data_IF_504892078447
#
_entry.id   IF_504892078447
#
_cell.length_a   1.000
_cell.length_b   1.000
_cell.length_c   1.000
_cell.angle_alpha   90.00
_cell.angle_beta   90.00
_cell.angle_gamma   90.00
#
_symmetry.space_group_name_H-M   'P 1'
#
loop_
_entity.id
_entity.type
_entity.pdbx_description
1 polymer ?
#
# COMPACT_ATOMS: atom_id res chain seq x y z
N UNK A 1 -2.71 8.08 61.84
CA UNK A 1 -2.19 6.42 61.29
C UNK A 1 -3.65 5.58 60.44
N UNK A 2 -3.97 6.44 59.26
CA UNK A 2 -4.79 5.34 58.68
C UNK A 2 -5.10 5.85 57.16
N UNK A 3 -4.09 6.48 56.21
CA UNK A 3 -4.34 7.60 54.90
C UNK A 3 -3.23 6.93 54.02
N UNK A 4 -2.65 5.75 54.12
CA UNK A 4 -1.60 4.76 53.60
C UNK A 4 -2.22 3.82 52.60
N UNK A 5 -3.08 3.42 52.80
CA UNK A 5 -3.54 1.85 52.19
C UNK A 5 -4.59 1.95 51.16
N UNK A 6 -4.33 3.29 50.20
CA UNK A 6 -5.54 3.31 49.34
C UNK A 6 -4.95 3.95 47.99
N UNK A 7 -3.55 4.05 47.61
CA UNK A 7 -3.11 4.22 46.65
C UNK A 7 -1.97 3.38 46.06
N UNK A 8 -1.98 2.23 46.25
CA UNK A 8 -1.34 0.70 46.21
C UNK A 8 -2.50 -0.12 45.36
N UNK A 9 -3.34 0.02 44.77
CA UNK A 9 -4.32 -0.84 44.22
C UNK A 9 -4.59 -0.48 42.87
N UNK A 10 -3.82 0.17 42.07
CA UNK A 10 -4.51 0.59 40.99
C UNK A 10 -3.07 0.70 39.95
N UNK A 11 -2.21 -0.77 40.23
CA UNK A 11 -1.67 -0.53 38.70
C UNK A 11 -2.98 -2.07 38.88
N UNK A 12 -3.87 -1.52 37.34
CA UNK A 12 -4.14 -2.13 36.85
C UNK A 12 -3.10 -3.19 36.18
N UNK A 13 -3.47 -4.34 36.24
CA UNK A 13 -3.34 -5.33 35.64
C UNK A 13 -3.59 -5.15 34.01
N UNK A 14 -3.45 -4.03 32.72
CA UNK A 14 -3.47 -4.23 31.76
C UNK A 14 -3.60 -5.34 31.23
N UNK A 15 -4.82 -6.27 31.45
CA UNK A 15 -4.70 -7.98 30.72
C UNK A 15 -4.09 -7.61 28.81
N UNK A 16 -3.31 -8.83 29.42
CA UNK A 16 -2.00 -8.84 27.87
C UNK A 16 -2.66 -8.67 26.56
N UNK A 17 -2.73 -7.83 25.82
CA UNK A 17 -2.98 -8.14 24.64
C UNK A 17 -3.18 -9.15 23.79
N UNK A 18 -4.12 -9.59 23.54
CA UNK A 18 -4.80 -11.02 22.77
C UNK A 18 -3.73 -11.22 21.56
N UNK A 19 -2.64 -10.22 21.03
CA UNK A 19 -1.40 -10.36 20.11
C UNK A 19 -0.51 -10.79 20.96
N UNK A 20 -0.22 -10.98 22.21
CA UNK A 20 0.91 -11.27 22.84
C UNK A 20 0.59 -13.18 23.24
N UNK A 21 -0.75 -13.04 23.68
CA UNK A 21 -0.74 -14.61 24.36
C UNK A 21 -1.58 -15.38 23.45
N UNK A 22 -2.87 -15.72 22.34
CA UNK A 22 -3.35 -16.45 21.61
C UNK A 22 -2.27 -17.06 20.56
N UNK A 23 -3.04 -17.85 19.67
CA UNK A 23 -2.25 -18.70 18.34
C UNK A 23 -2.17 -17.85 17.67
N UNK A 24 -0.75 -17.79 17.13
CA UNK A 24 -0.10 -16.79 16.22
C UNK A 24 -1.23 -16.81 14.46
N UNK A 25 -1.42 -18.05 14.38
CA UNK A 25 -2.51 -18.50 12.76
C UNK A 25 -3.71 -17.35 13.24
N UNK A 26 -4.34 -17.66 13.87
CA UNK A 26 -5.69 -17.03 14.67
C UNK A 26 -5.47 -15.33 14.64
N UNK A 27 -4.61 -15.24 15.38
CA UNK A 27 -4.17 -13.14 15.31
C UNK A 27 -3.67 -13.11 14.27
N UNK A 28 -2.97 -13.73 13.36
CA UNK A 28 -2.67 -13.47 12.06
C UNK A 28 -3.68 -13.06 10.99
N UNK A 29 -4.41 -13.91 11.12
CA UNK A 29 -6.13 -14.10 10.05
C UNK A 29 -6.72 -12.57 10.90
N UNK A 30 -6.97 -12.76 12.41
CA UNK A 30 -7.44 -11.50 12.86
C UNK A 30 -7.21 -10.47 12.19
N UNK A 31 -6.03 -9.94 12.17
CA UNK A 31 -5.68 -8.85 11.41
C UNK A 31 -5.55 -8.98 9.84
N UNK A 32 -4.84 -9.86 9.41
CA UNK A 32 -5.23 -10.12 7.83
C UNK A 32 -6.40 -9.56 7.11
N UNK A 33 -7.15 -10.34 7.67
CA UNK A 33 -8.70 -10.78 7.17
C UNK A 33 -9.28 -9.30 6.94
N UNK A 34 -9.92 -8.46 8.01
CA UNK A 34 -10.10 -7.39 7.93
C UNK A 34 -9.50 -5.94 6.88
N UNK A 35 -8.21 -6.29 7.23
CA UNK A 35 -7.19 -5.38 6.38
C UNK A 35 -7.28 -5.59 4.99
N UNK A 36 -7.50 -6.87 4.18
CA UNK A 36 -7.31 -7.47 2.79
C UNK A 36 -8.72 -6.97 2.43
N UNK A 37 -9.76 -6.85 3.29
CA UNK A 37 -11.22 -7.01 3.03
C UNK A 37 -11.19 -5.49 2.63
N UNK A 38 -11.00 -4.55 3.30
CA UNK A 38 -10.90 -3.19 3.41
C UNK A 38 -10.19 -2.61 2.00
N UNK A 39 -8.46 -3.24 1.70
CA UNK A 39 -8.24 -2.82 0.91
C UNK A 39 -8.62 -3.57 -0.26
N UNK A 40 -9.49 -4.26 -0.71
CA UNK A 40 -9.89 -4.96 -1.50
C UNK A 40 -11.01 -3.62 -2.07
N UNK A 41 -11.91 -3.87 -0.97
CA UNK A 41 -12.97 -2.89 -1.36
C UNK A 41 -12.64 -1.38 -1.69
N UNK A 42 -11.42 -0.88 -1.55
CA UNK A 42 -10.90 0.16 -1.80
C UNK A 42 -10.39 0.23 -3.19
N UNK A 43 -9.56 -1.07 -3.57
CA UNK A 43 -9.32 -1.47 -5.12
C UNK A 43 -10.82 -1.02 -5.99
N UNK A 44 -11.51 -1.86 -5.30
CA UNK A 44 -12.91 -1.95 -6.51
C UNK A 44 -13.38 -0.73 -6.54
N UNK A 45 -13.31 0.24 -5.28
CA UNK A 45 -14.51 1.80 -5.74
C UNK A 45 -13.21 2.21 -7.14
N UNK A 46 -11.97 2.73 -7.05
CA UNK A 46 -11.43 2.86 -7.88
C UNK A 46 -11.42 2.20 -9.23
N UNK A 47 -11.54 1.08 -9.33
CA UNK A 47 -11.87 0.43 -10.41
C UNK A 47 -13.53 1.21 -11.23
N UNK A 48 -14.44 1.32 -10.45
CA UNK A 48 -15.72 1.75 -10.59
C UNK A 48 -15.64 3.18 -11.20
N UNK A 49 -15.19 4.44 -10.10
CA UNK A 49 -14.63 5.30 -10.61
C UNK A 49 -14.28 5.64 -11.97
N UNK A 50 -13.50 4.73 -12.28
CA UNK A 50 -12.69 5.06 -13.62
C UNK A 50 -13.96 4.81 -14.60
N UNK A 51 -14.64 3.48 -14.40
CA UNK A 51 -15.63 3.10 -15.51
C UNK A 51 -16.94 4.14 -15.64
N UNK A 52 -17.66 5.01 -14.17
CA UNK A 52 -18.06 6.02 -14.21
C UNK A 52 -17.69 7.36 -15.14
N UNK A 53 -16.66 7.61 -14.65
CA UNK A 53 -15.87 8.60 -15.53
C UNK A 53 -15.82 8.04 -16.90
N UNK A 54 -15.54 7.34 -17.30
CA UNK A 54 -15.21 6.51 -18.88
C UNK A 54 -16.86 6.40 -19.41
N UNK A 55 -17.88 5.74 -19.18
CA UNK A 55 -19.42 5.57 -19.53
C UNK A 55 -20.27 6.63 -19.19
N UNK A 56 -19.84 7.92 -18.10
CA UNK A 56 -20.78 8.87 -17.75
C UNK A 56 -20.06 10.21 -18.40
N UNK A 57 -18.72 10.33 -18.43
CA UNK A 57 -18.43 11.38 -19.03
C UNK A 57 -17.98 11.38 -20.52
N UNK A 58 -17.27 10.17 -20.91
CA UNK A 58 -16.86 9.74 -22.24
C UNK A 58 -15.24 9.58 -21.67
N UNK A 59 -13.84 8.91 -23.49
CA UNK A 59 -13.01 8.67 -23.39
C UNK A 59 -11.84 9.73 -23.00
N UNK A 60 -12.49 10.89 -23.91
CA UNK A 60 -11.68 12.09 -23.32
C UNK A 60 -11.44 12.39 -21.71
N UNK A 61 -12.23 12.59 -21.14
CA UNK A 61 -12.62 12.68 -19.79
C UNK A 61 -11.47 11.58 -19.18
N UNK A 62 -11.75 10.50 -19.21
CA UNK A 62 -11.03 9.56 -19.20
C UNK A 62 -9.31 9.52 -19.21
N UNK A 63 -8.66 10.09 -20.49
CA UNK A 63 -8.08 10.29 -20.69
C UNK A 63 -6.90 11.10 -19.97
N UNK A 64 -8.11 12.45 -19.12
CA UNK A 64 -7.88 13.97 -18.52
C UNK A 64 -7.32 13.24 -17.08
N UNK A 65 -8.16 12.57 -16.55
CA UNK A 65 -8.10 11.89 -15.20
C UNK A 65 -6.60 10.76 -15.07
N UNK A 66 -6.56 10.24 -16.45
CA UNK A 66 -5.52 9.45 -16.23
C UNK A 66 -4.15 9.92 -16.56
N UNK A 67 -4.19 11.16 -17.04
CA UNK A 67 -2.75 11.84 -17.35
C UNK A 67 -2.42 12.72 -15.85
N UNK A 68 -2.90 12.91 -15.29
CA UNK A 68 -3.12 13.41 -14.07
C UNK A 68 -2.51 12.39 -12.73
N UNK A 69 -3.04 11.36 -12.50
CA UNK A 69 -2.94 10.00 -12.29
C UNK A 69 -1.70 10.04 -11.15
N UNK A 70 -0.36 10.27 -11.88
CA UNK A 70 0.86 10.17 -11.29
C UNK A 70 0.70 11.14 -9.80
N UNK A 71 -0.08 12.37 -9.98
CA UNK A 71 -0.05 13.50 -8.63
C UNK A 71 -0.32 12.67 -7.87
N UNK A 72 -2.04 12.07 -8.20
CA UNK A 72 -2.63 11.83 -6.90
C UNK A 72 -1.79 10.21 -6.55
N UNK A 73 -0.82 9.24 -7.19
CA UNK A 73 -0.23 7.85 -6.74
C UNK A 73 0.98 8.75 -5.74
N UNK A 74 1.86 9.91 -6.17
CA UNK A 74 2.63 10.27 -4.81
C UNK A 74 2.16 11.24 -3.71
N UNK A 75 0.94 11.33 -3.97
CA UNK A 75 0.50 11.97 -2.38
C UNK A 75 -0.38 10.90 -1.93
N UNK A 76 -0.84 9.75 -2.37
CA UNK A 76 -1.13 8.34 -1.76
C UNK A 76 0.11 8.06 -0.87
N UNK A 77 1.73 7.91 -2.22
CA UNK A 77 2.82 7.01 -1.63
C UNK A 77 3.19 7.67 -0.46
N UNK A 78 3.40 9.09 -0.68
CA UNK A 78 3.91 10.08 0.56
C UNK A 78 2.75 9.72 2.79
N UNK A 79 1.64 9.92 1.87
CA UNK A 79 0.34 9.80 3.19
C UNK A 79 1.02 8.03 3.52
N UNK A 80 0.63 7.44 2.86
CA UNK A 80 1.04 5.74 3.29
C UNK A 80 2.30 5.52 3.59
N UNK A 81 3.60 6.33 3.59
CA UNK A 81 4.69 6.12 3.95
C UNK A 81 4.88 7.12 5.46
N UNK A 82 4.12 7.68 5.89
CA UNK A 82 3.77 8.49 7.04
C UNK A 82 3.27 7.54 7.73
N UNK A 83 2.02 7.27 7.49
CA UNK A 83 1.20 5.98 8.09
C UNK A 83 1.84 4.98 8.64
N UNK A 84 2.22 4.27 7.23
CA UNK A 84 3.25 3.20 8.03
C UNK A 84 4.29 2.93 8.86
N UNK A 85 4.89 3.98 8.74
CA UNK A 85 6.71 4.41 9.53
C UNK A 85 5.64 4.50 11.19
N UNK A 86 4.74 5.38 11.28
CA UNK A 86 3.87 5.48 12.62
C UNK A 86 3.69 4.25 12.74
N UNK A 87 2.81 3.54 12.44
CA UNK A 87 2.46 2.01 12.47
C UNK A 87 3.24 0.84 12.78
N UNK A 88 4.55 0.96 12.67
CA UNK A 88 5.85 0.54 13.20
C UNK A 88 6.58 0.57 14.55
N UNK A 89 6.03 1.69 15.10
CA UNK A 89 6.39 2.69 16.14
C UNK A 89 5.21 2.44 17.04
N UNK A 90 4.21 2.39 16.72
CA UNK A 90 2.90 2.51 17.51
C UNK A 90 2.86 0.90 17.91
N UNK A 91 2.77 -0.10 16.95
CA UNK A 91 2.74 -1.60 17.63
C UNK A 91 4.14 -1.77 18.12
N UNK A 92 4.79 -1.67 18.24
CA UNK A 92 6.24 -1.72 19.10
C UNK A 92 5.95 -1.45 20.19
N UNK A 93 5.78 0.10 20.47
CA UNK A 93 5.98 0.46 21.76
C UNK A 93 4.49 0.02 22.40
N UNK A 94 3.55 -0.30 21.91
CA UNK A 94 2.25 -0.81 22.71
C UNK A 94 2.96 -2.38 23.08
N UNK A 95 3.44 -3.28 22.17
CA UNK A 95 3.97 -4.17 22.64
C UNK A 95 5.05 -4.13 23.81
N UNK A 96 5.34 -3.19 24.13
CA UNK A 96 6.62 -3.12 25.03
C UNK A 96 5.95 -2.24 26.55
N UNK A 97 4.59 -2.29 26.47
CA UNK A 97 3.76 -1.75 26.99
C UNK A 97 4.03 0.08 27.53
N UNK A 98 4.82 0.68 26.51
CA UNK A 98 5.31 2.10 26.69
C UNK A 98 4.01 2.89 26.20
N UNK A 99 3.12 2.88 26.56
CA UNK A 99 1.57 3.72 26.03
C UNK A 99 1.92 5.02 25.84
N UNK A 100 2.70 6.04 26.54
CA UNK A 100 2.76 7.38 26.35
C UNK A 100 3.58 7.42 25.00
N UNK A 101 4.74 6.75 24.91
CA UNK A 101 5.68 6.48 23.47
C UNK A 101 4.91 6.60 22.56
N UNK A 102 4.05 5.66 22.29
CA UNK A 102 2.92 4.93 21.51
C UNK A 102 1.78 6.24 21.07
N UNK A 103 1.31 6.82 22.20
CA UNK A 103 0.71 7.90 22.10
C UNK A 103 1.63 9.23 21.61
N UNK A 104 2.50 9.64 22.10
CA UNK A 104 3.25 10.19 21.81
C UNK A 104 3.74 10.40 19.52
N UNK A 105 4.02 9.26 19.40
CA UNK A 105 4.19 8.83 18.02
C UNK A 105 3.33 9.09 16.89
N UNK A 106 1.85 8.25 17.61
CA UNK A 106 0.66 8.96 17.20
C UNK A 106 0.66 10.20 16.91
N UNK A 107 0.58 10.90 18.15
CA UNK A 107 0.28 12.24 17.63
C UNK A 107 1.36 13.27 16.38
N UNK A 108 2.54 12.91 16.92
CA UNK A 108 3.73 13.47 16.38
C UNK A 108 2.92 12.96 14.45
N UNK A 109 2.86 11.97 14.51
CA UNK A 109 2.09 12.07 12.89
C UNK A 109 1.59 12.65 12.32
N UNK A 110 0.16 13.45 13.32
CA UNK A 110 -0.43 13.87 12.29
C UNK A 110 0.08 15.56 12.06
N UNK A 111 1.29 15.80 12.41
CA UNK A 111 1.92 17.23 12.69
C UNK A 111 2.58 16.87 10.73
N UNK A 112 3.45 15.96 11.37
CA UNK A 112 4.16 15.56 9.94
C UNK A 112 3.36 15.44 8.55
N UNK A 113 2.38 14.83 8.80
CA UNK A 113 1.22 14.32 7.87
C UNK A 113 0.30 15.94 7.28
N UNK A 114 0.30 16.48 7.97
CA UNK A 114 -0.34 17.91 8.12
C UNK A 114 0.69 19.27 6.98
N UNK A 115 1.93 19.01 7.64
CA UNK A 115 3.22 19.49 7.29
C UNK A 115 3.85 19.47 5.45
N UNK A 116 3.05 17.81 5.24
CA UNK A 116 3.64 17.03 4.39
C UNK A 116 2.81 17.23 3.23
N UNK A 117 1.28 17.22 4.01
CA UNK A 117 0.17 17.54 2.44
C UNK A 117 0.35 19.22 2.32
N UNK A 118 0.11 19.75 3.25
CA UNK A 118 0.19 21.54 3.02
C UNK A 118 1.92 21.62 1.84
N UNK A 119 2.44 21.05 2.15
CA UNK A 119 3.79 21.02 1.43
C UNK A 119 3.64 21.11 -0.10
N UNK A 120 3.11 19.59 -0.19
CA UNK A 120 2.89 18.78 -1.48
C UNK A 120 1.88 19.56 -2.34
N UNK A 121 0.73 19.64 -1.46
CA UNK A 121 -0.62 20.25 -2.28
C UNK A 121 0.34 22.04 -2.98
N UNK A 122 0.59 22.28 -1.83
CA UNK A 122 1.07 24.01 -1.90
C UNK A 122 1.78 24.21 -3.52
N UNK A 123 3.10 23.38 -3.63
CA UNK A 123 4.07 22.88 -4.71
C UNK A 123 3.02 22.40 -6.07
N UNK A 124 2.15 21.73 -5.62
CA UNK A 124 1.65 21.22 -6.65
C UNK A 124 0.88 21.93 -7.71
N UNK A 125 -0.48 22.69 -6.66
CA UNK A 125 -1.16 23.60 -7.14
C UNK A 125 -0.54 24.67 -8.28
N UNK A 126 0.82 25.27 -7.33
CA UNK A 126 1.57 26.80 -7.89
C UNK A 126 2.36 26.37 -8.82
N UNK A 127 2.42 25.17 -9.15
CA UNK A 127 3.57 24.49 -10.59
C UNK A 127 2.36 23.45 -11.58
N UNK A 128 1.08 23.35 -11.14
CA UNK A 128 0.23 22.30 -12.39
C UNK A 128 0.72 22.59 -13.53
N UNK A 129 0.83 23.87 -14.54
CA UNK A 129 1.29 23.93 -15.46
C UNK A 129 2.33 23.42 -16.21
N UNK A 130 3.68 23.50 -15.17
CA UNK A 130 4.87 22.83 -14.99
C UNK A 130 4.58 21.42 -15.22
N UNK A 131 3.85 21.03 -14.40
CA UNK A 131 3.63 19.67 -14.20
C UNK A 131 3.04 18.58 -15.52
N UNK A 132 2.13 20.03 -15.87
CA UNK A 132 1.38 18.93 -16.85
C UNK A 132 2.03 19.17 -18.08
N UNK A 133 3.16 20.26 -18.26
CA UNK A 133 4.35 19.92 -19.28
C UNK A 133 5.38 18.72 -19.34
N UNK A 134 5.57 18.38 -17.68
CA UNK A 134 6.45 17.23 -17.77
C UNK A 134 5.83 15.84 -17.90
N UNK A 135 4.31 15.77 -17.34
CA UNK A 135 3.84 14.94 -18.20
C UNK A 135 3.42 15.10 -19.51
N UNK A 136 3.73 15.65 -20.16
CA UNK A 136 3.11 15.83 -21.88
C UNK A 136 1.70 15.74 -21.87
N UNK A 137 1.31 16.37 -21.29
CA UNK A 137 -0.68 16.66 -21.13
C UNK A 137 -0.82 17.41 -22.00
N UNK A 138 -1.13 16.74 -23.28
CA UNK A 138 -2.15 17.49 -24.32
C UNK A 138 -3.20 18.43 -24.14
N UNK A 139 -3.02 19.62 -24.86
CA UNK A 139 -3.75 20.83 -24.75
C UNK A 139 -4.85 20.71 -24.47
N UNK A 140 -5.45 19.79 -25.66
CA UNK A 140 -7.30 19.88 -25.43
C UNK A 140 -7.92 18.44 -23.88
N UNK A 141 -6.70 18.47 -23.26
CA UNK A 141 -6.86 17.32 -21.68
C UNK A 141 -7.20 18.26 -20.83
N UNK A 142 -6.33 19.69 -20.43
CA UNK A 142 -5.78 20.18 -19.78
C UNK A 142 -6.84 21.12 -19.04
N UNK A 143 -8.01 21.27 -19.40
CA UNK A 143 -8.91 22.01 -18.96
C UNK A 143 -9.54 20.51 -17.82
N UNK A 144 -9.92 19.80 -18.73
CA UNK A 144 -10.70 18.50 -17.78
C UNK A 144 -9.86 18.13 -16.51
N UNK A 145 -8.66 18.03 -17.06
CA UNK A 145 -7.28 17.22 -15.97
C UNK A 145 -7.39 18.67 -14.77
N UNK A 146 -7.31 19.65 -14.91
CA UNK A 146 -7.28 20.57 -14.32
C UNK A 146 -8.56 20.57 -13.20
N UNK A 147 -9.52 20.61 -13.45
CA UNK A 147 -10.95 20.34 -13.32
C UNK A 147 -11.02 19.46 -11.90
N UNK A 148 -10.20 18.07 -12.74
CA UNK A 148 -10.09 16.80 -11.46
C UNK A 148 -8.45 17.12 -10.68
N UNK A 149 -7.81 17.24 -11.04
CA UNK A 149 -7.19 17.14 -9.94
C UNK A 149 -6.68 18.23 -9.16
N UNK A 150 -7.31 19.85 -9.10
CA UNK A 150 -7.45 21.15 -8.23
C UNK A 150 -7.74 20.91 -7.22
N UNK A 151 -9.65 20.32 -7.09
CA UNK A 151 -10.11 20.06 -5.94
C UNK A 151 -9.32 18.98 -4.72
N UNK A 152 -8.51 17.73 -5.65
CA UNK A 152 -7.97 16.85 -4.96
C UNK A 152 -6.68 17.16 -4.41
N UNK A 153 -6.47 18.14 -5.01
CA UNK A 153 -4.80 18.72 -4.45
C UNK A 153 -5.07 19.71 -3.32
N UNK A 154 -5.90 20.23 -3.17
CA UNK A 154 -6.78 21.40 -2.38
C UNK A 154 -6.93 20.48 -1.37
N UNK A 155 -7.71 19.75 -1.20
CA UNK A 155 -8.58 19.09 0.12
C UNK A 155 -7.66 17.45 0.38
N UNK A 156 -6.72 17.33 -0.24
CA UNK A 156 -6.00 15.91 -0.04
C UNK A 156 -4.98 16.14 1.52
N UNK A 157 -5.01 17.41 2.44
CA UNK A 157 -4.93 17.22 3.48
C UNK A 157 -5.68 16.46 4.38
N UNK A 158 -7.15 16.19 3.71
CA UNK A 158 -8.10 15.21 4.93
C UNK A 158 -7.66 14.09 4.27
N UNK A 159 -7.06 13.58 3.26
CA UNK A 159 -6.92 12.12 2.98
C UNK A 159 -5.49 11.80 3.97
N UNK A 160 -4.77 13.00 4.04
CA UNK A 160 -3.53 12.55 4.90
C UNK A 160 -4.22 12.29 6.69
N UNK A 161 -5.00 13.03 6.73
CA UNK A 161 -5.37 12.57 8.13
C UNK A 161 -6.08 11.73 8.43
N UNK A 162 -6.96 11.29 7.28
CA UNK A 162 -7.75 10.39 7.64
C UNK A 162 -7.38 8.84 7.44
N UNK A 163 -6.01 9.13 7.22
CA UNK A 163 -4.80 7.78 6.71
C UNK A 163 -4.04 7.09 7.99
N UNK A 164 -3.71 8.89 8.89
CA UNK A 164 -2.74 8.38 9.76
C UNK A 164 -4.20 7.89 11.20
N UNK A 165 -5.15 8.27 11.01
CA UNK A 165 -6.38 7.48 11.79
C UNK A 165 -6.01 6.11 11.80
N UNK A 166 -6.34 5.76 10.48
CA UNK A 166 -6.90 4.59 10.08
C UNK A 166 -5.48 3.09 10.24
N UNK A 167 -4.79 4.13 10.13
CA UNK A 167 -3.10 3.19 10.13
C UNK A 167 -3.16 3.10 12.12
N UNK A 168 -3.49 3.75 12.54
CA UNK A 168 -3.63 3.97 13.93
C UNK A 168 -4.31 2.95 14.22
N UNK A 169 -5.95 2.49 13.94
CA UNK A 169 -6.37 1.13 14.57
C UNK A 169 -5.88 0.44 14.32
N UNK A 170 -5.18 0.03 13.02
CA UNK A 170 -4.30 -1.24 12.73
C UNK A 170 -3.12 -1.53 13.92
N UNK A 171 -2.25 -0.09 13.88
CA UNK A 171 -1.24 -0.10 14.83
C UNK A 171 -1.78 -0.88 15.86
N UNK A 172 -3.06 -0.27 16.88
CA UNK A 172 -3.32 -0.37 18.03
C UNK A 172 -3.71 -2.04 18.00
N UNK A 173 -4.28 -2.76 17.03
CA UNK A 173 -4.97 -4.23 16.92
C UNK A 173 -6.10 -4.07 16.52
N UNK A 174 -6.56 -3.19 15.92
CA UNK A 174 -7.87 -3.07 15.72
C UNK A 174 -8.07 -2.91 14.21
N UNK A 175 -7.92 -4.02 13.59
CA UNK A 175 -8.19 -4.02 11.33
C UNK A 175 -9.73 -3.49 11.26
N UNK A 176 -10.64 -4.29 12.04
CA UNK A 176 -12.17 -3.92 11.94
C UNK A 176 -12.32 -2.45 11.76
N UNK A 177 -12.16 -1.42 12.62
CA UNK A 177 -12.01 -0.09 13.01
C UNK A 177 -11.42 0.49 11.25
N UNK A 178 -10.09 -0.23 10.78
CA UNK A 178 -9.50 0.05 9.48
C UNK A 178 -10.46 -0.13 8.68
N UNK A 179 -10.92 -1.04 8.50
CA UNK A 179 -11.90 -1.57 7.76
C UNK A 179 -13.02 -0.80 7.38
N UNK A 180 -13.78 -0.54 8.82
CA UNK A 180 -15.30 0.12 8.63
C UNK A 180 -15.41 1.51 8.00
N UNK A 181 -13.73 2.20 8.21
CA UNK A 181 -13.16 3.65 7.50
C UNK A 181 -13.03 3.41 6.11
N UNK A 182 -12.27 2.40 5.69
CA UNK A 182 -11.61 2.37 4.06
C UNK A 182 -12.99 1.99 3.71
N UNK A 183 -14.03 0.93 4.08
CA UNK A 183 -15.05 0.74 3.32
C UNK A 183 -16.13 1.64 3.15
N UNK A 184 -16.27 2.46 4.33
CA UNK A 184 -17.51 3.54 4.37
C UNK A 184 -16.78 4.51 3.01
N UNK A 185 -15.37 5.05 3.02
CA UNK A 185 -14.91 5.91 2.13
C UNK A 185 -14.96 5.22 0.99
N UNK A 186 -15.23 4.16 0.74
CA UNK A 186 -15.32 3.69 -0.89
C UNK A 186 -16.69 3.53 -1.58
N UNK A 187 -17.54 2.69 -0.65
CA UNK A 187 -18.97 2.93 -0.83
C UNK A 187 -19.46 4.36 -1.32
N UNK A 188 -19.14 5.23 0.21
CA UNK A 188 -19.40 6.20 -0.47
C UNK A 188 -18.69 7.19 -1.48
N UNK A 189 -17.86 7.01 -1.77
CA UNK A 189 -17.37 7.67 -3.38
C UNK A 189 -18.37 6.97 -4.47
N UNK A 190 -18.23 6.07 -4.30
CA UNK A 190 -19.16 5.09 -5.78
C UNK A 190 -20.21 5.51 -6.23
N UNK A 191 -21.15 5.95 -4.31
CA UNK A 191 -22.74 6.45 -4.15
C UNK A 191 -22.42 8.22 -5.23
N UNK A 192 -21.59 8.31 -4.26
CA UNK A 192 -21.61 10.14 -5.03
C UNK A 192 -20.74 10.28 -5.94
N UNK A 193 -19.96 9.31 -6.82
CA UNK A 193 -19.71 9.37 -8.38
C UNK A 193 -20.87 9.58 -8.83
N UNK A 194 -21.65 8.71 -8.40
CA UNK A 194 -23.10 8.08 -9.23
C UNK A 194 -23.82 9.31 -9.28
N UNK A 195 -23.89 10.49 -8.20
CA UNK A 195 -24.90 11.29 -8.18
C UNK A 195 -24.72 12.07 -8.59
N UNK A 196 -22.76 12.69 -8.16
CA UNK A 196 -22.06 13.68 -9.02
C UNK A 196 -22.30 13.92 -10.27
N UNK A 197 -21.82 12.82 -11.03
CA UNK A 197 -21.86 12.51 -12.75
C UNK A 197 -23.26 12.26 -13.40
N UNK A 198 -23.95 11.67 -12.90
CA UNK A 198 -25.10 11.21 -13.66
C UNK A 198 -26.40 12.13 -13.38
N UNK A 199 -26.19 12.62 -11.86
CA UNK A 199 -27.81 13.37 -11.61
C UNK A 199 -27.45 15.01 -11.74
N UNK A 200 -25.96 14.99 -10.86
CA UNK A 200 -25.81 17.03 -11.04
C UNK A 200 -25.18 17.00 -12.42
N UNK A 201 -24.73 16.38 -13.32
CA UNK A 201 -24.05 16.46 -14.43
C UNK A 201 -22.79 17.26 -14.26
N UNK A 202 -21.55 17.26 -12.87
CA UNK A 202 -20.96 17.75 -12.88
C UNK A 202 -19.27 17.41 -13.30
N UNK A 203 -19.79 16.22 -13.87
CA UNK A 203 -18.42 16.25 -15.11
C UNK A 203 -17.42 15.16 -14.29
N UNK A 204 -16.53 16.01 -15.01
CA UNK A 204 -15.00 15.55 -13.75
C UNK A 204 -14.64 15.97 -12.48
N UNK A 205 -14.83 17.51 -12.67
CA UNK A 205 -15.05 17.73 -11.71
C UNK A 205 -15.79 16.95 -10.06
N UNK A 206 -16.97 16.26 -10.79
CA UNK A 206 -17.89 15.82 -10.08
C UNK A 206 -17.49 14.70 -9.20
N UNK A 207 -16.54 13.92 -9.71
CA UNK A 207 -15.85 12.72 -9.47
C UNK A 207 -14.82 12.87 -8.39
N UNK A 208 -14.01 14.38 -8.65
CA UNK A 208 -12.95 14.60 -7.43
C UNK A 208 -13.94 14.98 -6.44
N UNK A 209 -15.18 15.83 -6.41
CA UNK A 209 -15.47 16.66 -5.07
C UNK A 209 -15.99 15.15 -4.41
N UNK A 210 -16.85 13.90 -5.21
CA UNK A 210 -17.68 12.83 -4.41
C UNK A 210 -15.70 12.29 -3.56
N UNK A 211 -14.63 12.04 -4.08
CA UNK A 211 -13.65 11.53 -3.66
C UNK A 211 -13.50 12.53 -2.12
N UNK A 212 -13.51 13.56 -2.44
CA UNK A 212 -13.31 14.67 -1.31
C UNK A 212 -14.17 14.60 -0.35
N UNK A 213 -15.98 14.34 -0.62
CA UNK A 213 -16.67 14.38 0.52
C UNK A 213 -16.69 12.84 1.08
N UNK A 214 -16.92 12.11 0.28
CA UNK A 214 -16.75 10.58 0.69
C UNK A 214 -15.05 10.98 2.08
N UNK A 215 -14.15 10.99 1.79
CA UNK A 215 -13.08 10.96 2.63
C UNK A 215 -13.59 11.87 3.87
N UNK A 216 -14.06 13.33 3.57
CA UNK A 216 -14.46 13.72 4.33
C UNK A 216 -15.31 13.39 5.56
N UNK A 217 -16.13 12.46 5.05
CA UNK A 217 -17.10 11.99 6.10
C UNK A 217 -16.95 10.30 6.67
N UNK A 218 -15.76 9.47 5.89
CA UNK A 218 -14.75 8.99 6.72
C UNK A 218 -13.63 9.06 7.89
N UNK A 219 -13.33 10.56 7.41
CA UNK A 219 -12.62 11.34 8.22
C UNK A 219 -13.53 11.61 9.59
N UNK A 220 -14.39 11.91 9.49
CA UNK A 220 -15.48 12.19 10.51
C UNK A 220 -15.90 11.08 11.38
N UNK A 221 -16.12 9.83 10.44
CA UNK A 221 -16.27 8.39 11.27
C UNK A 221 -15.26 7.90 12.05
N UNK A 222 -13.88 8.21 11.14
CA UNK A 222 -12.74 7.66 12.10
C UNK A 222 -12.52 8.70 13.15
N UNK A 223 -12.79 9.86 13.12
CA UNK A 223 -12.59 10.33 14.40
C UNK A 223 -13.61 10.01 15.76
N UNK A 224 -14.68 10.04 15.27
CA UNK A 224 -16.02 9.49 16.37
C UNK A 224 -15.60 8.03 16.46
N UNK A 225 -14.72 6.79 15.83
CA UNK A 225 -14.26 5.48 16.20
C UNK A 225 -13.05 5.98 17.43
N UNK A 226 -12.00 6.73 17.18
CA UNK A 226 -11.03 7.23 17.72
C UNK A 226 -11.70 7.53 18.67
N UNK A 227 -12.61 8.99 19.02
CA UNK A 227 -13.05 8.70 20.29
C UNK A 227 -13.86 7.83 21.48
N UNK A 228 -14.35 7.54 20.76
CA UNK A 228 -15.01 5.91 21.55
C UNK A 228 -14.10 5.02 21.79
N UNK A 229 -12.60 5.19 21.94
CA UNK A 229 -12.40 4.56 22.54
C UNK A 229 -11.39 3.15 21.63
N UNK A 230 -12.10 3.14 20.50
CA UNK A 230 -11.73 1.90 19.36
C UNK A 230 -10.01 1.64 18.95
N UNK A 231 -9.24 2.95 19.79
CA UNK A 231 -7.82 2.82 19.23
C UNK A 231 -7.04 2.77 20.44
N UNK A 232 -6.12 1.72 20.52
CA UNK A 232 -5.38 1.82 21.78
C UNK A 232 -4.34 3.26 22.47
N UNK A 233 -4.08 4.03 20.90
CA UNK A 233 -3.65 5.02 21.40
C UNK A 233 -4.52 6.56 21.34
N UNK A 234 -3.53 7.45 21.96
CA UNK A 234 -4.52 8.29 22.09
C UNK A 234 -4.22 9.73 21.47
N UNK A 235 -4.84 10.76 21.46
CA UNK A 235 -4.15 11.87 20.63
C UNK A 235 -3.92 12.93 21.70
N UNK A 236 -2.57 13.55 21.88
CA UNK A 236 -2.50 13.93 22.79
C UNK A 236 -1.38 16.08 22.05
N UNK A 237 -1.91 16.67 22.40
CA UNK A 237 -1.72 18.22 21.75
C UNK A 237 -0.10 18.40 22.03
N UNK A 238 0.16 18.28 23.16
CA UNK A 238 1.41 18.72 23.78
C UNK A 238 2.18 17.63 23.00
N UNK A 239 2.43 16.46 22.14
CA UNK A 239 3.00 15.59 21.03
C UNK A 239 2.95 16.18 19.70
N UNK A 240 2.20 16.86 19.77
CA UNK A 240 2.38 17.94 18.25
C UNK A 240 3.84 18.02 17.98
N UNK A 241 4.35 18.76 18.81
CA UNK A 241 5.50 19.27 18.95
C UNK A 241 6.46 18.64 19.34
N UNK A 242 6.76 16.87 18.57
CA UNK A 242 7.47 16.02 19.10
C UNK A 242 9.15 16.22 18.40
N UNK A 243 10.34 15.83 19.51
CA UNK A 243 11.51 15.85 19.34
C UNK A 243 11.37 15.72 17.83
N UNK A 244 12.65 16.42 16.84
CA UNK A 244 13.09 15.66 15.17
C UNK A 244 13.10 14.05 14.97
N UNK A 245 13.62 13.90 16.53
CA UNK A 245 14.36 12.17 15.81
C UNK A 245 12.96 11.36 15.40
N UNK A 246 11.77 11.64 16.54
CA UNK A 246 10.66 10.83 16.24
C UNK A 246 10.19 10.75 14.69
N UNK A 247 10.15 11.84 14.10
CA UNK A 247 9.79 12.21 12.92
C UNK A 247 10.55 11.57 11.92
N UNK A 248 11.77 11.95 12.27
CA UNK A 248 12.96 10.78 11.18
C UNK A 248 12.50 9.25 11.12
N UNK A 249 12.52 9.19 12.23
CA UNK A 249 11.94 7.65 12.83
C UNK A 249 11.13 7.17 12.18
N UNK A 250 10.07 7.87 12.10
CA UNK A 250 9.06 7.49 10.99
C UNK A 250 9.09 7.48 9.83
N UNK A 251 9.59 8.50 9.46
CA UNK A 251 10.27 8.94 7.91
C UNK A 251 11.25 7.48 7.31
N UNK A 252 12.23 7.23 8.20
CA UNK A 252 12.66 6.68 8.03
C UNK A 252 12.03 4.56 7.33
N UNK A 253 11.30 4.40 8.53
CA UNK A 253 10.70 3.25 8.67
C UNK A 253 9.09 3.13 7.94
N UNK A 254 9.22 4.62 7.04
CA UNK A 254 7.73 4.34 6.21
C UNK A 254 8.74 4.50 5.00
N UNK A 255 10.07 4.79 4.46
CA UNK A 255 10.72 4.67 3.31
C UNK A 255 10.59 3.58 2.70
N UNK A 256 10.44 2.46 2.99
CA UNK A 256 10.67 0.95 2.24
C UNK A 256 9.49 1.26 1.58
N UNK A 257 7.83 1.14 2.06
CA UNK A 257 6.41 1.70 1.25
C UNK A 257 6.70 3.01 0.42
N UNK A 258 7.45 3.75 0.28
CA UNK A 258 7.64 4.69 -0.45
C UNK A 258 8.27 4.18 -1.59
N UNK A 259 9.55 3.61 -1.69
CA UNK A 259 10.45 2.64 -2.69
C UNK A 259 9.42 1.65 -3.51
N UNK A 260 8.65 0.96 -2.67
CA UNK A 260 7.75 -0.01 -3.40
C UNK A 260 6.96 1.18 -4.27
N UNK A 261 6.27 1.63 -3.94
CA UNK A 261 5.59 2.57 -5.07
C UNK A 261 5.98 3.39 -6.07
N UNK A 262 7.27 3.93 -6.06
CA UNK A 262 7.93 4.48 -6.84
C UNK A 262 8.36 3.14 -8.06
N UNK A 263 8.88 2.40 -6.99
CA UNK A 263 9.69 0.59 -7.73
C UNK A 263 8.59 0.58 -8.82
N UNK A 264 7.06 0.60 -7.97
CA UNK A 264 6.07 -0.23 -8.81
C UNK A 264 6.14 0.94 -10.62
N UNK A 265 6.30 2.15 -10.11
CA UNK A 265 5.62 2.98 -10.88
C UNK A 265 7.26 2.89 -12.58
N UNK A 266 8.64 2.96 -11.69
CA UNK A 266 9.68 2.73 -12.92
C UNK A 266 9.38 1.40 -13.61
N UNK A 267 8.99 -0.25 -12.52
CA UNK A 267 8.91 -1.48 -13.42
C UNK A 267 7.87 -0.90 -14.64
N UNK A 268 6.95 -0.19 -14.38
CA UNK A 268 5.78 -0.53 -15.72
C UNK A 268 6.77 0.20 -16.80
N UNK A 269 7.11 1.88 -16.43
CA UNK A 269 7.69 2.62 -17.83
C UNK A 269 8.82 1.63 -17.97
N UNK A 270 9.72 1.12 -17.56
CA UNK A 270 10.85 -0.23 -18.04
C UNK A 270 10.33 -0.65 -18.93
N UNK A 271 9.25 -1.44 -18.42
CA UNK A 271 8.28 -2.81 -19.36
C UNK A 271 8.06 -2.28 -20.89
N UNK A 272 7.39 -0.85 -20.52
CA UNK A 272 6.83 -0.42 -22.21
C UNK A 272 8.10 0.33 -23.17
N UNK A 273 8.90 0.82 -22.18
CA UNK A 273 10.13 1.06 -22.75
C UNK A 273 11.08 -0.30 -23.75
N UNK A 274 11.02 -1.41 -22.80
CA UNK A 274 11.67 -2.33 -23.27
C UNK A 274 11.12 -3.26 -24.36
N UNK A 275 9.81 -2.79 -24.38
CA UNK A 275 8.71 -3.50 -25.20
C UNK A 275 8.93 -3.04 -26.73
N UNK A 276 8.97 -1.63 -26.42
CA UNK A 276 9.00 -0.66 -27.57
C UNK A 276 10.42 -0.78 -28.08
N UNK A 277 11.32 -0.90 -27.86
CA UNK A 277 12.64 -1.17 -27.97
C UNK A 277 13.24 -2.56 -28.97
N UNK A 278 12.55 -3.61 -27.98
CA UNK A 278 12.81 -4.71 -28.13
C UNK A 278 11.78 -5.73 -29.09
N UNK A 279 10.64 -5.34 -29.31
CA UNK A 279 9.80 -5.68 -30.35
C UNK A 279 9.06 -4.70 -31.04
N UNK A 280 10.11 -3.97 -32.17
CA UNK A 280 9.51 -3.15 -32.70
C UNK A 280 8.46 -3.45 -33.32
N UNK A 281 7.92 -4.29 -34.10
CA UNK A 281 6.87 -4.79 -34.99
C UNK A 281 5.38 -5.14 -34.12
N UNK A 282 5.73 -5.79 -33.27
CA UNK A 282 4.65 -5.62 -32.06
C UNK A 282 4.49 -5.21 -31.56
N UNK A 283 5.12 -4.34 -30.50
CA UNK A 283 4.96 -3.11 -29.42
C UNK A 283 3.63 -3.06 -28.92
N UNK A 284 2.86 -2.30 -30.01
CA UNK A 284 1.63 -2.22 -29.39
C UNK A 284 0.38 -2.73 -29.12
N UNK A 285 0.40 -4.24 -29.76
CA UNK A 285 -0.30 -5.42 -29.44
C UNK A 285 0.11 -5.67 -27.47
N UNK A 286 1.49 -5.71 -27.47
CA UNK A 286 2.25 -6.20 -26.33
C UNK A 286 1.90 -5.78 -25.22
N UNK A 287 2.04 -4.13 -25.39
CA UNK A 287 1.72 -3.15 -24.48
C UNK A 287 0.51 -3.25 -24.12
N UNK A 288 -0.65 -3.28 -25.13
CA UNK A 288 -2.08 -3.24 -24.62
C UNK A 288 -1.79 -4.70 -24.12
N UNK A 289 -1.59 -5.81 -24.15
CA UNK A 289 -1.54 -6.96 -23.09
C UNK A 289 -1.04 -6.83 -22.10
N UNK A 290 0.07 -6.65 -21.83
CA UNK A 290 0.98 -6.14 -21.14
C UNK A 290 -0.13 -4.84 -19.58
N UNK A 291 -0.23 -4.33 -20.18
CA UNK A 291 -1.38 -3.01 -19.72
C UNK A 291 -2.45 -3.64 -18.55
N UNK A 292 -3.18 -4.39 -19.44
CA UNK A 292 -4.60 -5.56 -19.26
C UNK A 292 -3.85 -6.32 -17.56
N UNK A 293 -2.80 -7.24 -18.25
CA UNK A 293 -2.20 -8.17 -17.20
C UNK A 293 -2.19 -7.49 -16.02
N UNK A 294 -1.64 -6.35 -15.77
CA UNK A 294 -1.02 -5.32 -14.85
C UNK A 294 -1.86 -5.09 -13.72
N UNK A 295 -3.20 -4.65 -14.61
CA UNK A 295 -4.35 -3.95 -13.95
C UNK A 295 -4.83 -5.39 -12.74
N UNK A 296 -5.15 -7.04 -14.17
CA UNK A 296 -5.54 -7.93 -12.92
C UNK A 296 -4.64 -8.38 -11.76
N UNK A 297 -2.98 -8.18 -12.42
CA UNK A 297 -2.07 -8.57 -11.39
C UNK A 297 -2.14 -7.46 -10.07
N UNK A 298 -2.09 -6.14 -10.37
CA UNK A 298 -2.51 -5.34 -8.92
C UNK A 298 -3.68 -5.22 -8.22
N UNK A 299 -4.86 -6.03 -8.94
CA UNK A 299 -6.04 -6.12 -7.89
C UNK A 299 -5.89 -7.35 -6.98
N UNK A 300 -5.28 -8.23 -8.04
CA UNK A 300 -4.79 -9.96 -6.88
C UNK A 300 -3.46 -9.28 -5.96
N UNK A 301 -2.95 -8.02 -6.36
CA UNK A 301 -1.68 -8.24 -5.49
C UNK A 301 -2.18 -7.62 -3.71
N UNK A 302 -3.38 -6.97 -3.49
CA UNK A 302 -3.68 -6.34 -2.75
C UNK A 302 -3.96 -7.43 -1.98
N UNK A 303 -4.19 -8.25 -1.53
CA UNK A 303 -4.17 -9.37 -0.34
C UNK A 303 -3.06 -9.54 0.24
N UNK A 304 -1.66 -9.62 -0.42
CA UNK A 304 -0.48 -9.57 -0.10
C UNK A 304 0.19 -8.63 0.35
N UNK A 305 -0.28 -6.93 0.60
CA UNK A 305 -0.34 -5.79 0.90
C UNK A 305 -0.48 -5.79 2.14
N UNK A 306 -2.44 -6.41 2.39
CA UNK A 306 -2.46 -6.86 3.55
C UNK A 306 -2.04 -7.69 4.42
N UNK A 307 -1.81 -8.99 4.00
CA UNK A 307 -0.63 -9.79 4.51
C UNK A 307 0.19 -8.86 5.40
N UNK A 308 1.04 -8.25 4.72
CA UNK A 308 2.33 -7.56 4.68
C UNK A 308 2.32 -6.48 5.94
N UNK A 309 0.97 -5.74 6.12
CA UNK A 309 1.10 -4.72 7.65
C UNK A 309 0.02 -5.39 8.09
N UNK A 310 -0.42 -6.67 8.04
CA UNK A 310 -1.11 -7.35 9.44
C UNK A 310 0.33 -7.91 9.80
N UNK A 311 0.99 -8.43 9.37
CA UNK A 311 2.37 -8.80 9.91
C UNK A 311 3.38 -8.18 10.46
N UNK A 312 3.14 -6.86 9.92
CA UNK A 312 3.84 -5.89 10.67
C UNK A 312 3.36 -5.43 12.27
N UNK A 313 1.93 -5.24 11.95
CA UNK A 313 1.64 -4.94 13.52
C UNK A 313 1.71 -5.77 14.38
N UNK A 314 1.69 -7.33 14.18
CA UNK A 314 1.74 -8.44 14.86
C UNK A 314 3.47 -8.94 15.32
N UNK A 315 4.44 -8.30 14.41
CA UNK A 315 5.62 -8.31 14.72
C UNK A 315 6.11 -7.72 15.28
N UNK A 316 5.43 -6.18 15.22
CA UNK A 316 5.54 -5.54 16.30
C UNK A 316 5.15 -5.28 17.58
N UNK A 317 4.36 -6.05 17.79
CA UNK A 317 3.66 -6.07 19.15
C UNK A 317 4.49 -7.30 19.94
N UNK A 318 4.93 -8.59 19.11
CA UNK A 318 5.25 -9.74 19.53
C UNK A 318 6.66 -9.08 19.95
N UNK A 319 7.56 -8.44 18.81
CA UNK A 319 9.12 -8.17 19.35
C UNK A 319 9.39 -6.68 20.38
N UNK A 320 7.92 -6.17 20.50
CA UNK A 320 8.21 -4.81 21.52
C UNK A 320 8.11 -5.92 23.08
N UNK A 321 7.32 -6.78 22.48
CA UNK A 321 7.15 -7.84 24.07
C UNK A 321 8.47 -8.33 24.29
N UNK A 322 9.34 -8.33 23.39
CA UNK A 322 10.17 -9.29 23.30
C UNK A 322 10.33 -10.75 23.35
N UNK A 323 9.21 -11.20 22.83
CA UNK A 323 8.90 -12.33 21.98
C UNK A 323 9.43 -12.91 21.00
N UNK A 324 10.52 -13.14 20.38
CA UNK A 324 11.22 -13.28 19.26
C UNK A 324 10.62 -14.76 18.89
N UNK A 325 10.40 -15.43 20.03
CA UNK A 325 10.13 -16.88 18.83
C UNK A 325 9.01 -16.34 18.44
N UNK A 326 7.48 -16.03 18.99
CA UNK A 326 6.57 -15.46 18.25
C UNK A 326 6.41 -14.82 17.05
N UNK A 327 7.76 -13.65 16.69
CA UNK A 327 7.75 -12.93 15.95
C UNK A 327 8.01 -14.38 14.81
N UNK A 328 9.06 -15.19 15.15
CA UNK A 328 9.84 -15.95 13.91
C UNK A 328 8.51 -16.72 13.44
N UNK A 329 7.76 -17.39 14.56
CA UNK A 329 6.28 -17.99 14.41
C UNK A 329 5.50 -17.34 13.18
N UNK A 330 5.17 -15.90 13.46
CA UNK A 330 4.30 -14.87 12.95
C UNK A 330 4.28 -14.53 11.38
N UNK A 331 6.34 -14.79 11.28
CA UNK A 331 7.04 -14.59 9.88
C UNK A 331 6.54 -15.85 9.24
N UNK A 332 6.64 -17.08 9.60
CA UNK A 332 6.61 -18.24 9.32
C UNK A 332 5.02 -18.27 8.73
N UNK A 333 4.15 -18.42 9.07
CA UNK A 333 2.80 -18.70 9.19
C UNK A 333 2.44 -17.16 7.84
N UNK A 334 2.74 -15.85 7.95
CA UNK A 334 2.49 -15.07 6.71
C UNK A 334 2.90 -15.66 5.79
N UNK A 335 4.31 -16.16 5.20
CA UNK A 335 5.11 -16.45 4.18
C UNK A 335 4.63 -17.85 3.45
N UNK A 336 3.71 -18.96 4.73
CA UNK A 336 3.41 -20.18 4.25
C UNK A 336 1.97 -19.58 3.50
N UNK A 337 1.13 -18.88 4.23
CA UNK A 337 -0.33 -18.43 3.94
C UNK A 337 -0.40 -17.08 2.85
N UNK A 338 0.99 -16.10 1.98
CA UNK A 338 1.12 -15.54 1.07
C UNK A 338 1.93 -16.39 -0.01
N UNK A 339 2.35 -17.63 -0.06
CA UNK A 339 2.63 -18.37 -0.58
C UNK A 339 1.32 -19.54 -1.37
N UNK A 340 0.74 -20.09 -0.51
CA UNK A 340 -0.54 -20.58 -0.92
C UNK A 340 -1.26 -19.84 -1.36
N UNK A 341 -1.50 -18.26 -1.57
CA UNK A 341 -2.16 -17.11 -2.07
C UNK A 341 -1.40 -17.08 -3.41
N UNK A 342 -0.02 -17.03 -3.39
CA UNK A 342 0.46 -16.73 -3.96
C UNK A 342 0.37 -17.99 -5.69
N UNK A 343 0.15 -19.15 -5.00
CA UNK A 343 0.10 -20.41 -5.77
C UNK A 343 -1.36 -20.10 -6.86
N UNK A 344 -2.33 -19.72 -6.14
CA UNK A 344 -3.96 -19.46 -6.60
C UNK A 344 -3.75 -18.55 -7.44
N UNK A 345 -2.84 -17.29 -7.06
CA UNK A 345 -2.90 -16.08 -8.20
C UNK A 345 -1.89 -17.00 -9.74
N UNK A 346 -1.07 -17.41 -9.46
CA UNK A 346 -0.73 -18.06 -10.59
C UNK A 346 -1.08 -19.31 -10.93
N UNK A 347 -2.15 -19.81 -10.51
CA UNK A 347 -2.61 -20.49 -11.36
C UNK A 347 -4.11 -20.11 -12.15
N UNK A 348 -4.80 -18.49 -11.29
CA UNK A 348 -5.34 -17.46 -12.16
C UNK A 348 -4.96 -17.01 -13.13
N UNK A 349 -3.50 -16.03 -13.12
CA UNK A 349 -2.96 -15.81 -14.29
C UNK A 349 -2.25 -16.36 -15.41
N UNK A 350 -1.92 -17.67 -14.94
CA UNK A 350 -1.07 -18.08 -16.18
C UNK A 350 -2.36 -19.20 -16.88
N UNK A 351 -3.54 -20.25 -15.90
CA UNK A 351 -4.43 -20.90 -16.74
C UNK A 351 -5.20 -20.25 -17.23
N UNK A 352 -6.12 -19.06 -16.50
CA UNK A 352 -7.15 -18.07 -17.30
C UNK A 352 -6.61 -16.86 -17.91
N UNK A 353 -5.30 -16.88 -18.12
CA UNK A 353 -5.30 -15.47 -19.27
C UNK A 353 -6.08 -15.19 -20.22
N UNK A 354 -6.07 -16.13 -20.98
CA UNK A 354 -7.31 -16.37 -22.18
C UNK A 354 -8.29 -15.48 -21.76
N UNK A 355 -9.09 -16.25 -20.90
CA UNK A 355 -10.18 -15.41 -20.33
C UNK A 355 -10.52 -14.55 -19.45
N UNK A 356 -9.45 -13.91 -19.22
CA UNK A 356 -9.16 -12.93 -18.42
C UNK A 356 -8.88 -11.26 -19.17
N UNK A 357 -8.16 -11.06 -20.33
CA UNK A 357 -7.58 -10.84 -21.48
C UNK A 357 -8.80 -10.35 -22.02
N UNK A 358 -9.43 -11.49 -22.83
CA UNK A 358 -10.30 -11.58 -23.21
C UNK A 358 -12.20 -10.56 -23.10
N UNK A 359 -11.65 -10.28 -21.58
CA UNK A 359 -12.81 -9.59 -20.86
C UNK A 359 -12.51 -8.12 -21.11
N UNK A 360 -11.45 -7.70 -21.54
CA UNK A 360 -10.68 -6.08 -21.39
C UNK A 360 -10.50 -5.80 -23.24
N UNK A 361 -10.56 -7.00 -24.21
CA UNK A 361 -10.53 -6.58 -25.64
C UNK A 361 -10.97 -8.18 -26.52
N UNK A 362 -11.19 -7.54 -27.35
CA UNK A 362 -11.91 -8.63 -28.22
C UNK A 362 -10.47 -9.11 -29.56
N UNK A 363 -9.68 -8.87 -29.33
CA UNK A 363 -8.50 -8.07 -30.37
C UNK A 363 -7.56 -10.00 -30.17
N UNK A 364 -8.08 -10.84 -30.89
CA UNK A 364 -6.91 -12.44 -30.80
C UNK A 364 -5.77 -11.99 -30.69
N UNK A 365 -4.96 -11.28 -31.52
CA UNK A 365 -3.33 -11.54 -31.22
C UNK A 365 -3.32 -10.68 -30.18
N UNK A 366 -3.71 -9.93 -29.46
CA UNK A 366 -3.71 -9.19 -27.97
C UNK A 366 -3.88 -10.07 -26.86
N UNK A 367 -4.70 -11.05 -27.03
CA UNK A 367 -5.35 -12.17 -26.55
C UNK A 367 -4.29 -13.42 -26.40
N UNK A 368 -3.70 -13.76 -27.38
CA UNK A 368 -2.39 -14.99 -27.62
C UNK A 368 -1.09 -14.36 -27.31
N UNK A 369 -1.23 -13.10 -27.17
CA UNK A 369 0.38 -12.79 -26.74
C UNK A 369 0.35 -12.59 -25.21
N UNK A 370 -0.66 -11.91 -24.50
CA UNK A 370 -1.25 -11.72 -23.26
C UNK A 370 -1.24 -12.96 -22.47
N UNK A 371 -1.63 -14.34 -22.88
CA UNK A 371 -1.34 -15.46 -22.97
C UNK A 371 -0.02 -15.83 -22.68
N UNK A 372 1.02 -15.95 -23.52
CA UNK A 372 2.23 -16.18 -23.29
C UNK A 372 3.14 -15.68 -22.32
N UNK A 373 2.92 -13.98 -22.45
CA UNK A 373 3.49 -13.25 -21.28
C UNK A 373 2.84 -13.52 -19.92
N UNK A 374 1.99 -14.11 -19.78
CA UNK A 374 1.22 -14.67 -18.34
C UNK A 374 2.06 -16.25 -17.83
N UNK A 375 2.25 -16.82 -19.22
CA UNK A 375 2.61 -17.87 -18.03
C UNK A 375 4.08 -17.86 -17.88
N UNK A 376 5.01 -17.16 -18.62
CA UNK A 376 6.67 -16.95 -17.75
C UNK A 376 6.13 -15.64 -17.04
N UNK A 377 5.48 -14.69 -16.76
CA UNK A 377 5.86 -13.55 -16.24
C UNK A 377 5.77 -13.49 -14.48
N UNK A 378 4.35 -14.19 -13.93
CA UNK A 378 3.77 -14.53 -13.40
C UNK A 378 4.30 -16.10 -12.70
N UNK A 379 4.87 -16.81 -13.33
CA UNK A 379 5.44 -18.01 -12.71
C UNK A 379 6.04 -17.78 -11.61
N UNK A 380 6.89 -16.92 -11.03
CA UNK A 380 7.55 -16.60 -10.00
C UNK A 380 6.80 -15.74 -8.69
N UNK A 381 5.49 -15.45 -8.99
CA UNK A 381 4.47 -14.82 -8.63
C UNK A 381 4.82 -15.83 -6.94
N UNK A 382 4.73 -17.00 -6.80
CA UNK A 382 4.49 -17.72 -5.53
C UNK A 382 5.62 -17.03 -4.70
N UNK A 383 6.90 -16.88 -5.15
CA UNK A 383 7.79 -16.31 -4.04
C UNK A 383 7.80 -14.74 -3.92
N UNK A 384 7.24 -14.00 -4.45
CA UNK A 384 6.87 -12.42 -4.37
C UNK A 384 6.42 -12.23 -2.71
N UNK A 385 5.65 -13.15 -2.61
CA UNK A 385 5.15 -12.93 -0.65
C UNK A 385 6.19 -13.13 0.06
N UNK A 386 7.15 -13.39 -0.12
CA UNK A 386 8.35 -13.30 0.39
C UNK A 386 9.44 -12.60 1.01
N UNK A 387 9.59 -11.30 -0.13
CA UNK A 387 10.01 -10.30 -0.06
C UNK A 387 9.25 -9.23 0.41
N UNK A 388 7.92 -9.22 0.39
CA UNK A 388 7.11 -8.39 1.29
C UNK A 388 6.77 -8.82 2.82
N UNK A 389 6.86 -9.75 2.98
CA UNK A 389 6.71 -10.52 4.19
C UNK A 389 7.96 -10.03 5.00
N UNK A 390 9.05 -10.34 4.21
CA UNK A 390 9.97 -9.62 5.19
C UNK A 390 10.41 -8.12 5.33
N UNK A 391 10.13 -7.51 4.09
CA UNK A 391 9.77 -6.03 4.53
C UNK A 391 9.42 -6.09 5.53
N UNK A 392 7.77 -6.43 5.56
CA UNK A 392 6.52 -6.32 6.76
C UNK A 392 7.44 -6.74 8.11
N UNK A 393 7.77 -7.56 8.17
CA UNK A 393 8.80 -8.01 9.52
C UNK A 393 9.64 -7.08 9.59
N UNK A 394 10.71 -6.77 9.04
CA UNK A 394 11.61 -5.98 9.31
C UNK A 394 11.12 -4.33 9.87
N UNK A 395 10.28 -4.10 9.22
CA UNK A 395 9.39 -2.44 9.51
C UNK A 395 8.95 -2.57 11.02
N UNK A 396 7.90 -3.88 11.04
CA UNK A 396 7.70 -4.03 12.16
C UNK A 396 8.50 -4.05 13.47
N UNK A 397 9.91 -5.12 13.53
CA UNK A 397 10.81 -4.94 14.37
C UNK A 397 11.30 -3.83 14.38
N UNK A 398 11.09 -2.51 13.42
CA UNK A 398 11.84 -1.41 13.31
C UNK A 398 12.98 -0.81 12.94
N UNK A 399 13.25 -1.84 12.17
CA UNK A 399 14.81 -2.50 11.42
C UNK A 399 14.56 -1.78 9.87
N UNK A 400 14.50 -0.15 9.91
CA UNK A 400 14.45 0.45 8.60
C UNK A 400 15.17 0.06 7.21
N UNK A 401 16.58 0.10 7.62
CA UNK A 401 17.64 -0.51 6.83
C UNK A 401 17.13 -2.01 6.01
N UNK A 402 17.54 -3.15 6.68
CA UNK A 402 17.26 -4.05 5.86
C UNK A 402 15.63 -4.29 5.54
N UNK A 403 14.84 -3.67 5.92
CA UNK A 403 13.36 -3.64 4.74
C UNK A 403 13.77 -2.86 3.78
N UNK A 404 14.47 -1.68 4.08
CA UNK A 404 14.44 -0.77 2.68
C UNK A 404 15.00 -1.47 1.24
N UNK A 405 16.33 -2.10 1.87
CA UNK A 405 17.13 -3.25 1.46
C UNK A 405 16.63 -4.01 0.49
N UNK A 406 15.34 -4.78 1.52
CA UNK A 406 14.58 -6.15 0.32
C UNK A 406 13.90 -5.25 -0.67
N UNK A 407 13.12 -4.86 0.06
CA UNK A 407 12.16 -4.00 -0.87
C UNK A 407 12.80 -3.66 -2.10
N UNK A 408 14.14 -2.74 -2.15
CA UNK A 408 14.95 -2.12 -3.07
C UNK A 408 15.37 -2.82 -3.98
N UNK A 409 15.94 -4.12 -3.34
CA UNK A 409 17.08 -5.11 -4.16
C UNK A 409 16.23 -6.03 -4.84
N UNK A 410 15.22 -6.40 -4.73
CA UNK A 410 14.36 -6.98 -6.03
C UNK A 410 13.73 -6.31 -7.13
N UNK A 411 13.58 -4.92 -7.14
CA UNK A 411 13.26 -4.12 -7.98
C UNK A 411 14.31 -3.88 -8.74
N UNK A 412 15.31 -2.92 -7.77
CA UNK A 412 16.18 -1.85 -8.90
C UNK A 412 17.45 -2.87 -8.85
N UNK A 413 17.60 -3.79 -7.90
CA UNK A 413 19.22 -4.75 -7.74
C UNK A 413 18.82 -5.41 -9.19
N UNK A 414 17.64 -6.31 -9.08
CA UNK A 414 17.71 -7.98 -9.62
C UNK A 414 16.54 -7.29 -10.91
N UNK A 415 15.74 -7.02 -11.03
CA UNK A 415 14.38 -6.67 -12.31
C UNK A 415 15.16 -5.85 -13.15
N UNK A 416 15.09 -4.93 -12.68
CA UNK A 416 15.21 -3.69 -13.56
C UNK A 416 16.74 -4.28 -14.56
N UNK A 417 17.83 -4.29 -13.88
CA UNK A 417 19.10 -5.04 -14.75
C UNK A 417 19.24 -6.25 -15.63
N UNK A 418 18.16 -7.07 -15.25
CA UNK A 418 17.74 -8.27 -15.37
C UNK A 418 16.93 -7.76 -16.87
N UNK A 419 15.30 -6.68 -16.81
CA UNK A 419 15.10 -6.23 -17.90
C UNK A 419 15.81 -5.81 -19.30
N UNK A 420 16.82 -5.28 -19.26
CA UNK A 420 17.87 -4.79 -19.98
C UNK A 420 18.96 -6.10 -20.23
N UNK A 421 19.54 -6.91 -19.68
CA UNK A 421 20.63 -8.10 -19.73
C UNK A 421 19.94 -9.05 -20.59
N UNK A 422 18.65 -9.76 -19.97
CA UNK A 422 18.20 -11.11 -20.85
C UNK A 422 17.96 -10.73 -22.09
N UNK A 423 16.86 -10.06 -22.49
CA UNK A 423 16.96 -9.20 -23.77
C UNK A 423 17.91 -9.25 -25.04
N UNK A 424 18.97 -8.87 -24.62
CA UNK A 424 20.35 -8.37 -25.35
C UNK A 424 21.01 -9.57 -25.07
N UNK A 425 21.27 -10.50 -24.37
CA UNK A 425 21.56 -12.14 -24.26
C UNK A 425 21.21 -13.13 -25.11
N UNK A 426 19.50 -12.86 -24.68
CA UNK A 426 18.61 -14.36 -24.68
C UNK A 426 18.01 -14.06 -25.99
N UNK A 427 17.55 -13.02 -26.31
CA UNK A 427 16.26 -12.06 -27.37
C UNK A 427 15.26 -11.98 -26.91
N UNK A 428 13.98 -11.35 -27.40
CA UNK A 428 13.40 -10.49 -27.11
C UNK A 428 12.40 -10.94 -25.70
N UNK A 429 12.26 -12.40 -26.18
CA UNK A 429 11.50 -13.57 -25.80
C UNK A 429 11.98 -12.80 -23.87
N UNK A 430 12.99 -13.30 -23.80
CA UNK A 430 14.18 -13.00 -22.72
C UNK A 430 13.71 -11.90 -21.71
N UNK A 431 12.84 -11.17 -22.51
CA UNK A 431 12.65 -10.26 -21.41
C UNK A 431 11.49 -10.42 -20.11
N UNK A 432 10.80 -11.28 -20.84
CA UNK A 432 9.96 -12.17 -19.42
C UNK A 432 10.43 -13.04 -18.27
N UNK A 433 11.17 -13.75 -19.24
CA UNK A 433 12.02 -14.21 -17.44
C UNK A 433 12.66 -12.95 -16.61
N UNK A 434 12.23 -12.27 -16.66
CA UNK A 434 12.97 -11.01 -15.55
C UNK A 434 12.13 -10.90 -14.65
N UNK A 435 11.25 -11.30 -14.97
CA UNK A 435 10.42 -11.34 -13.43
C UNK A 435 10.59 -12.55 -12.56
N UNK A 436 9.83 -14.07 -12.83
CA UNK A 436 10.25 -14.75 -12.73
C UNK A 436 11.48 -15.17 -11.67
N UNK A 437 12.89 -14.72 -12.63
CA UNK A 437 14.20 -14.76 -12.03
C UNK A 437 14.44 -13.91 -10.61
N UNK A 438 13.41 -12.33 -10.91
CA UNK A 438 13.92 -11.35 -9.74
C UNK A 438 13.14 -12.09 -8.66
N UNK A 439 11.90 -12.51 -8.98
CA UNK A 439 10.65 -12.39 -7.84
C UNK A 439 11.76 -14.38 -7.18
N UNK A 440 11.76 -15.10 -7.44
CA UNK A 440 11.97 -16.42 -7.29
C UNK A 440 13.89 -15.83 -6.36
N UNK A 441 14.98 -15.47 -6.84
CA UNK A 441 16.36 -14.94 -6.63
C UNK A 441 15.89 -14.19 -5.18
N UNK A 442 15.02 -12.92 -5.08
CA UNK A 442 14.97 -11.87 -4.40
C UNK A 442 14.02 -12.55 -3.48
N UNK A 443 12.64 -13.81 -3.72
CA UNK A 443 12.31 -14.12 -2.54
C UNK A 443 12.84 -15.03 -1.49
N UNK A 444 13.95 -16.02 -1.83
CA UNK A 444 15.04 -17.08 -1.56
C UNK A 444 15.64 -15.93 -0.68
N UNK A 445 16.23 -15.11 -1.07
CA UNK A 445 17.32 -14.41 -0.86
C UNK A 445 16.61 -13.42 0.86
N UNK A 446 15.49 -12.89 0.59
CA UNK A 446 14.93 -11.98 1.52
C UNK A 446 14.04 -12.95 3.05
N UNK A 447 13.81 -14.21 2.31
CA UNK A 447 13.46 -15.33 3.23
C UNK A 447 14.94 -15.85 4.16
N UNK A 448 15.44 -16.45 3.51
CA UNK A 448 16.74 -17.12 4.15
C UNK A 448 17.63 -15.61 4.96
N UNK A 449 17.36 -14.60 4.40
CA UNK A 449 18.09 -13.47 5.21
C UNK A 449 17.16 -13.15 6.66
N UNK A 450 16.02 -13.11 6.40
CA UNK A 450 14.90 -13.16 7.53
C UNK A 450 14.99 -13.73 8.76
N UNK A 451 15.67 -15.38 8.38
CA UNK A 451 15.69 -16.39 9.39
C UNK A 451 16.78 -16.72 10.08
N UNK A 452 17.58 -16.23 9.33
CA UNK A 452 18.98 -16.19 9.96
C UNK A 452 19.05 -14.97 10.91
N UNK A 453 18.79 -13.62 10.43
CA UNK A 453 18.34 -12.84 11.35
C UNK A 453 17.25 -13.13 12.70
N UNK A 454 16.41 -13.61 12.23
CA UNK A 454 15.04 -13.93 14.09
C UNK A 454 16.17 -15.12 14.44
N UNK A 455 16.85 -15.98 14.05
CA UNK A 455 17.46 -17.14 15.13
C UNK A 455 18.54 -16.54 15.36
N UNK A 456 19.17 -15.67 15.05
CA UNK A 456 20.57 -14.75 15.39
C UNK A 456 19.76 -14.38 16.62
N UNK A 457 18.78 -13.40 16.55
CA UNK A 457 18.24 -12.45 17.39
C UNK A 457 17.61 -13.70 18.63
N UNK A 458 17.36 -14.85 18.61
CA UNK A 458 16.64 -15.50 19.39
C UNK A 458 17.88 -16.28 20.14
N UNK A 459 19.06 -16.50 19.79
CA UNK A 459 20.12 -17.44 20.48
C UNK A 459 20.66 -16.33 21.01
N UNK A 460 20.74 -14.59 20.62
CA UNK A 460 21.44 -13.72 21.64
C UNK A 460 20.63 -13.40 23.01
N UNK A 461 19.43 -13.63 23.20
CA UNK A 461 18.47 -13.40 24.15
C UNK A 461 17.65 -14.39 24.70
#
# INVERSE_FOLDING_TARGET
>A
MSTTTAEMSTIDEQADSPLLTGPIFKQFCFLAIPTILGMVINGLYTFVDALFISQGIGAQAMGAVSAVFPIQMILIAISTMLGSGMASLVSRYLGAKRQKDADEVFSASFMLAILSALLLCTLTYLNLNSIFSLLAVPESLQAQASSYITPIVMFWVIGFICNQITEGFRASGNPKAMMQVLSTASILNILLDALFIFVFEWGVAGAAWATICALSIALVIAIQLQSKGESAVKFQRRSLLSPVQVHLKMLSLGLPVLLSHGGFSVILAATVYSISTVFAQNSEPLITAHGILVRCYMFLFLPIIGMMVALQTLAGFNYGAGEFERVKKAYLVACLISTVWGVIVTFILCLNAHWLIALFTSDALVTELGKEIALVAFAGFTTAGFCMMSSGLFQGMGKAIPATMLDAARTYVLLLPLMVTLPNLYGSDALWWSFPIADVAGGVFALSFSIFTLNRLIKKN
#
